data_IF_959748193033
#
_entry.id   IF_959748193033
#
_cell.length_a   1.000
_cell.length_b   1.000
_cell.length_c   1.000
_cell.angle_alpha   90.00
_cell.angle_beta   90.00
_cell.angle_gamma   90.00
#
_symmetry.space_group_name_H-M   'P 1'
#
loop_
_entity.id
_entity.type
_entity.pdbx_description
1 polymer ?
#
# COMPACT_ATOMS: atom_id res chain seq x y z
N UNK A 1 -14.01 -18.98 -9.47
CA UNK A 1 -13.32 -19.16 -10.95
C UNK A 1 -13.12 -17.42 -11.06
N UNK A 2 -13.25 -17.64 -12.23
CA UNK A 2 -12.72 -15.82 -13.37
C UNK A 2 -13.79 -14.82 -12.63
N UNK A 3 -15.08 -15.10 -12.34
CA UNK A 3 -15.57 -13.98 -11.94
C UNK A 3 -14.83 -13.40 -10.49
N UNK A 4 -14.34 -13.93 -9.55
CA UNK A 4 -14.25 -14.28 -8.37
C UNK A 4 -12.80 -13.28 -8.58
N UNK A 5 -11.92 -13.76 -9.24
CA UNK A 5 -11.12 -12.68 -9.26
C UNK A 5 -11.21 -11.89 -10.22
N UNK A 6 -12.08 -11.47 -11.20
CA UNK A 6 -12.44 -10.51 -12.01
C UNK A 6 -12.57 -9.01 -10.89
N UNK A 7 -13.80 -9.61 -10.04
CA UNK A 7 -14.63 -9.08 -8.51
C UNK A 7 -13.20 -8.17 -8.21
N UNK A 8 -12.48 -9.55 -7.79
CA UNK A 8 -11.27 -9.03 -6.79
C UNK A 8 -10.62 -7.76 -7.23
N UNK A 9 -10.10 -7.85 -8.65
CA UNK A 9 -8.55 -7.21 -9.07
C UNK A 9 -10.02 -6.11 -9.38
N UNK A 10 -10.77 -5.63 -9.99
CA UNK A 10 -11.73 -4.31 -10.25
C UNK A 10 -11.80 -4.03 -8.47
N UNK A 11 -12.28 -4.81 -7.47
CA UNK A 11 -12.62 -4.06 -6.04
C UNK A 11 -10.86 -3.54 -5.83
N UNK A 12 -10.09 -3.64 -5.75
CA UNK A 12 -8.35 -2.95 -5.78
C UNK A 12 -8.20 -1.97 -6.86
N UNK A 13 -8.69 -2.24 -7.70
CA UNK A 13 -8.57 -0.79 -8.65
C UNK A 13 -9.54 0.28 -8.35
N UNK A 14 -10.94 0.37 -7.90
CA UNK A 14 -11.58 0.99 -7.63
C UNK A 14 -11.07 2.02 -6.59
N UNK A 15 -10.98 3.61 -6.72
CA UNK A 15 -10.36 4.68 -5.83
C UNK A 15 -11.05 5.20 -4.66
N UNK A 16 -12.80 4.92 -4.95
CA UNK A 16 -13.47 4.91 -3.74
C UNK A 16 -13.68 3.83 -3.37
N UNK A 17 -12.93 2.73 -3.34
CA UNK A 17 -13.20 1.92 -2.24
C UNK A 17 -11.71 2.16 -1.37
N UNK A 18 -10.85 2.39 -2.39
CA UNK A 18 -9.53 2.23 -1.29
C UNK A 18 -8.97 3.80 -1.43
N UNK A 19 -8.27 3.68 -0.28
CA UNK A 19 -7.67 4.58 -0.34
C UNK A 19 -6.16 5.37 -0.74
N UNK A 20 -5.93 4.10 -0.81
CA UNK A 20 -4.33 3.76 -1.85
C UNK A 20 -4.30 2.52 -2.10
N UNK A 21 -5.25 2.72 -3.59
CA UNK A 21 -5.27 1.73 -4.92
C UNK A 21 -3.96 0.90 -4.89
N UNK A 22 -4.48 -0.80 -4.70
CA UNK A 22 -2.55 -1.26 -5.25
C UNK A 22 -2.90 -1.69 -7.00
N UNK A 23 -4.03 -1.89 -7.83
CA UNK A 23 -4.21 -1.67 -9.28
C UNK A 23 -4.52 -0.09 -10.03
N UNK A 24 -4.67 -0.13 -10.50
CA UNK A 24 -4.36 1.30 -11.38
C UNK A 24 -5.46 0.44 -12.62
N UNK A 25 -7.16 0.81 -12.52
CA UNK A 25 -7.97 0.89 -13.91
C UNK A 25 -8.10 1.66 -14.99
N UNK A 26 -7.92 0.61 -16.20
CA UNK A 26 -8.40 1.51 -17.15
C UNK A 26 -9.78 1.00 -17.92
N UNK A 27 -10.12 2.04 -18.28
CA UNK A 27 -11.54 2.28 -18.71
C UNK A 27 -12.51 2.15 -17.12
N UNK A 28 -13.82 1.92 -17.52
CA UNK A 28 -15.11 2.18 -16.73
C UNK A 28 -14.62 1.27 -15.50
N UNK A 29 -14.20 1.80 -14.12
CA UNK A 29 -14.03 1.23 -13.20
C UNK A 29 -15.25 1.16 -11.63
N UNK A 30 -15.99 1.48 -12.18
CA UNK A 30 -17.23 2.66 -11.41
C UNK A 30 -17.04 3.14 -10.83
N UNK A 31 -18.00 4.37 -10.30
CA UNK A 31 -17.87 5.32 -9.22
C UNK A 31 -18.75 4.94 -7.92
N UNK A 32 -18.43 6.19 -6.81
CA UNK A 32 -19.24 6.05 -5.87
C UNK A 32 -20.72 6.05 -6.48
N UNK A 33 -21.31 6.97 -7.30
CA UNK A 33 -22.68 6.91 -7.61
C UNK A 33 -22.95 5.69 -8.58
N UNK A 34 -22.04 4.70 -9.03
CA UNK A 34 -22.47 3.85 -9.79
C UNK A 34 -21.25 2.91 -9.20
N UNK A 35 -21.35 1.98 -8.94
CA UNK A 35 -20.45 1.18 -8.27
C UNK A 35 -19.92 -0.05 -9.51
N UNK A 36 -20.67 -0.09 -10.27
CA UNK A 36 -20.50 -1.19 -11.33
C UNK A 36 -19.42 -1.32 -11.97
N UNK A 37 -18.95 -2.02 -12.35
CA UNK A 37 -17.22 -1.95 -13.64
C UNK A 37 -18.27 -2.21 -14.95
N UNK A 38 -17.70 -1.93 -15.79
CA UNK A 38 -17.85 -2.39 -17.26
C UNK A 38 -17.22 -3.66 -17.00
N UNK A 39 -17.64 -4.05 -18.23
CA UNK A 39 -17.61 -5.86 -18.50
C UNK A 39 -16.06 -5.93 -18.79
N UNK A 40 -15.53 -7.23 -18.18
CA UNK A 40 -13.95 -7.62 -18.03
C UNK A 40 -13.08 -7.39 -19.41
N UNK A 41 -14.20 -7.74 -20.71
CA UNK A 41 -13.25 -7.62 -21.44
C UNK A 41 -13.06 -6.35 -22.67
N UNK A 42 -14.02 -5.22 -22.08
CA UNK A 42 -13.46 -3.68 -22.38
C UNK A 42 -12.97 -3.03 -21.17
N UNK A 43 -12.16 -3.61 -20.15
CA UNK A 43 -11.54 -3.09 -18.88
C UNK A 43 -10.36 -3.67 -18.91
N UNK A 44 -9.03 -2.73 -18.52
CA UNK A 44 -8.12 -3.52 -18.04
C UNK A 44 -7.22 -3.04 -16.92
N UNK A 45 -6.54 -3.94 -15.98
CA UNK A 45 -5.74 -3.16 -14.87
C UNK A 45 -4.66 -3.58 -14.68
N UNK A 46 -3.92 -2.48 -14.49
CA UNK A 46 -1.63 -2.55 -14.43
C UNK A 46 -1.60 -2.55 -12.65
N UNK A 47 -0.46 -2.47 -11.82
CA UNK A 47 -0.14 -2.59 -11.01
C UNK A 47 0.01 -0.75 -10.72
N UNK A 48 -0.76 -0.41 -9.52
CA UNK A 48 -0.32 1.07 -9.69
C UNK A 48 0.87 1.28 -9.05
N UNK A 49 1.52 2.60 -9.60
CA UNK A 49 2.94 3.21 -8.92
C UNK A 49 3.51 2.84 -7.79
N UNK A 50 2.41 2.77 -7.06
CA UNK A 50 2.64 2.86 -5.48
C UNK A 50 2.93 1.64 -4.56
N UNK A 51 2.64 0.67 -5.85
CA UNK A 51 2.08 -0.64 -5.50
C UNK A 51 4.12 -0.88 -4.62
N UNK A 52 4.89 -0.61 -6.08
CA UNK A 52 6.57 -0.83 -5.45
C UNK A 52 7.15 -0.45 -4.67
N UNK A 53 6.37 0.53 -3.99
CA UNK A 53 6.71 1.57 -2.77
C UNK A 53 6.48 1.18 -1.24
N UNK A 54 4.97 0.75 -1.43
CA UNK A 54 4.30 -0.40 -0.27
C UNK A 54 4.98 -2.16 -0.29
N UNK A 55 5.44 -2.48 -1.41
CA UNK A 55 5.96 -4.29 -1.60
C UNK A 55 7.39 -4.06 -2.21
N UNK A 56 8.20 -3.85 -1.37
CA UNK A 56 9.22 -3.78 -1.70
C UNK A 56 10.50 -5.60 -1.74
N UNK A 57 10.40 -6.15 -0.77
CA UNK A 57 10.71 -7.30 0.44
C UNK A 57 10.23 -8.84 -0.13
N UNK A 58 9.98 -8.51 -1.52
CA UNK A 58 9.63 -10.06 -1.77
C UNK A 58 11.01 -11.35 -2.37
N UNK A 59 11.79 -10.62 -2.21
CA UNK A 59 13.05 -11.65 -1.82
C UNK A 59 13.42 -12.14 -0.71
N UNK A 60 12.50 -11.82 0.44
CA UNK A 60 12.92 -11.84 2.31
C UNK A 60 11.87 -12.68 1.90
N UNK A 61 10.80 -13.03 1.06
CA UNK A 61 9.61 -14.09 1.63
C UNK A 61 9.78 -15.49 1.24
N UNK A 62 9.52 -16.23 2.31
CA UNK A 62 9.30 -17.78 1.80
C UNK A 62 8.07 -17.64 0.57
N UNK A 63 8.16 -18.70 -0.32
CA UNK A 63 6.77 -18.74 -1.27
C UNK A 63 6.17 -20.37 -0.61
N UNK A 64 4.87 -20.07 -0.31
CA UNK A 64 4.19 -21.60 -0.54
C UNK A 64 4.51 -22.13 -1.89
N UNK A 65 4.36 -23.82 -1.74
CA UNK A 65 4.45 -25.03 -2.28
C UNK A 65 3.52 -25.90 -2.78
N UNK A 66 3.07 -25.55 -3.62
CA UNK A 66 1.83 -26.84 -4.41
C UNK A 66 2.36 -27.72 -5.17
N UNK A 67 2.47 -28.93 -5.01
CA UNK A 67 2.73 -29.49 -6.14
C UNK A 67 4.20 -30.34 -6.54
N UNK A 68 4.97 -29.21 -5.61
CA UNK A 68 6.40 -29.25 -6.54
C UNK A 68 6.79 -27.77 -6.84
N UNK A 69 5.49 -26.95 -7.26
CA UNK A 69 5.84 -25.75 -7.79
C UNK A 69 5.80 -24.08 -6.44
N UNK A 70 7.27 -23.80 -7.18
CA UNK A 70 6.63 -22.39 -5.94
C UNK A 70 5.38 -21.45 -6.41
N UNK A 71 4.71 -21.10 -5.64
CA UNK A 71 3.30 -20.38 -6.03
C UNK A 71 3.39 -18.88 -5.09
N UNK A 72 2.80 -18.08 -4.88
CA UNK A 72 2.69 -16.69 -4.01
C UNK A 72 3.01 -17.26 -2.55
N UNK A 73 4.24 -16.09 -2.22
CA UNK A 73 4.36 -16.15 -0.87
C UNK A 73 3.47 -16.22 0.00
N UNK A 74 3.99 -16.54 1.78
CA UNK A 74 3.20 -17.65 2.67
C UNK A 74 2.49 -15.97 2.72
N UNK A 75 3.05 -15.03 2.96
CA UNK A 75 2.48 -13.81 3.50
C UNK A 75 2.95 -12.35 2.29
N UNK A 76 2.24 -11.26 2.57
CA UNK A 76 2.45 -10.44 1.90
C UNK A 76 3.52 -9.16 2.97
N UNK A 77 4.74 -8.62 2.56
CA UNK A 77 4.97 -7.56 3.50
C UNK A 77 4.89 -5.76 3.48
N UNK A 78 3.89 -5.00 2.94
CA UNK A 78 3.75 -4.23 3.11
C UNK A 78 4.64 -3.34 4.36
N UNK A 79 5.10 -1.99 3.58
CA UNK A 79 5.69 -0.99 4.78
C UNK A 79 4.75 -0.52 5.67
N UNK A 80 3.62 -0.49 5.51
CA UNK A 80 2.31 0.20 6.22
C UNK A 80 1.10 -0.63 6.04
N UNK A 81 0.64 -0.69 7.37
CA UNK A 81 -0.61 -1.48 7.53
C UNK A 81 -1.77 -1.70 6.40
N UNK A 82 -1.50 -2.33 5.48
CA UNK A 82 -2.88 -2.00 4.51
C UNK A 82 -4.22 -2.53 5.01
N UNK A 83 -4.38 -3.11 5.99
CA UNK A 83 -5.99 -3.46 6.44
C UNK A 83 -6.23 -1.90 7.35
N UNK A 84 -6.18 -0.80 7.78
CA UNK A 84 -6.12 0.28 7.86
C UNK A 84 -6.02 1.37 6.88
N UNK A 85 -5.20 0.81 5.59
CA UNK A 85 -4.93 1.84 4.57
C UNK A 85 -6.14 1.90 3.92
N UNK A 86 -6.28 0.83 3.48
CA UNK A 86 -7.67 0.53 2.49
C UNK A 86 -8.89 -0.02 3.17
N UNK A 87 -8.64 0.06 4.41
CA UNK A 87 -10.22 -1.27 5.27
C UNK A 87 -9.62 -2.44 4.89
N UNK A 88 -10.48 -3.18 5.71
CA UNK A 88 -10.97 -4.74 5.17
C UNK A 88 -12.66 -4.97 5.81
N UNK A 89 -13.03 -5.67 5.27
CA UNK A 89 -14.20 -6.17 5.92
C UNK A 89 -14.37 -7.94 5.15
N UNK A 90 -15.17 -8.90 6.48
CA UNK A 90 -15.03 -10.42 6.04
C UNK A 90 -15.87 -10.88 7.34
N UNK A 91 -16.33 -11.60 7.08
CA UNK A 91 -17.23 -12.61 7.95
C UNK A 91 -16.56 -14.01 8.04
N UNK A 92 -16.50 -14.31 9.06
CA UNK A 92 -15.87 -15.87 9.42
C UNK A 92 -16.95 -16.84 10.66
N UNK A 93 -16.81 -17.68 10.44
CA UNK A 93 -17.43 -19.31 11.68
C UNK A 93 -17.00 -18.10 12.77
N UNK A 94 -17.64 -17.99 13.61
CA UNK A 94 -17.76 -17.21 15.01
C UNK A 94 -16.88 -15.88 14.99
N UNK A 95 -16.17 -15.04 14.13
CA UNK A 95 -15.65 -14.05 13.61
C UNK A 95 -15.68 -12.98 12.43
N UNK A 96 -15.79 -12.10 12.89
CA UNK A 96 -15.80 -11.18 11.72
C UNK A 96 -15.04 -9.98 11.97
N UNK A 97 -14.63 -8.84 10.70
CA UNK A 97 -13.85 -7.98 10.70
C UNK A 97 -14.49 -6.77 10.04
N UNK A 98 -14.62 -5.97 10.43
CA UNK A 98 -14.84 -4.48 9.80
C UNK A 98 -14.47 -3.61 9.94
N UNK A 99 -13.16 -2.97 9.28
CA UNK A 99 -11.89 -1.72 9.92
C UNK A 99 -12.08 -0.82 8.48
N UNK A 100 -12.36 0.33 8.48
CA UNK A 100 -12.78 1.54 7.99
C UNK A 100 -11.63 2.16 7.52
N UNK A 101 -11.52 3.05 6.32
CA UNK A 101 -10.54 3.40 5.51
C UNK A 101 -9.58 4.25 6.65
N UNK A 102 -8.65 4.34 6.16
CA UNK A 102 -7.48 5.72 6.87
C UNK A 102 -6.83 6.38 6.02
N UNK A 103 -6.92 8.31 6.07
CA UNK A 103 -6.00 8.63 5.15
C UNK A 103 -4.65 7.94 4.39
N UNK A 104 -4.41 7.71 3.69
CA UNK A 104 -3.00 7.70 3.28
C UNK A 104 -1.11 8.05 4.31
N UNK A 105 -1.53 9.19 4.26
CA UNK A 105 -0.88 10.18 4.95
C UNK A 105 -0.54 10.41 6.60
N UNK A 106 -1.79 10.14 6.81
CA UNK A 106 -2.34 10.43 8.57
C UNK A 106 -1.53 8.59 8.93
N UNK A 107 -2.12 7.72 7.81
CA UNK A 107 -1.19 6.29 8.31
C UNK A 107 0.41 6.33 8.22
N UNK A 108 0.81 6.84 7.16
CA UNK A 108 2.46 6.75 7.01
C UNK A 108 3.12 7.74 8.34
N UNK A 109 2.43 8.67 8.50
CA UNK A 109 2.59 9.76 9.95
C UNK A 109 2.52 9.11 11.07
N UNK A 110 1.38 8.42 11.37
CA UNK A 110 1.16 7.04 12.85
C UNK A 110 2.80 6.42 12.41
N UNK A 111 2.84 5.71 11.73
CA UNK A 111 4.21 4.50 11.52
C UNK A 111 5.44 5.36 12.20
N UNK A 112 5.57 6.60 11.13
CA UNK A 112 6.51 7.60 11.64
C UNK A 112 6.49 8.17 12.99
N UNK A 113 5.67 8.38 13.39
CA UNK A 113 5.10 9.04 14.82
C UNK A 113 5.70 7.43 15.50
N UNK A 114 5.05 6.23 15.39
CA UNK A 114 5.60 5.66 16.37
C UNK A 114 6.88 4.56 16.51
N UNK A 115 7.07 4.89 15.24
CA UNK A 115 8.98 4.71 15.08
C UNK A 115 9.77 5.58 16.04
N UNK A 116 9.80 6.89 15.80
CA UNK A 116 10.01 8.16 16.07
C UNK A 116 10.13 8.04 18.24
N UNK A 117 8.82 7.18 18.81
CA UNK A 117 8.33 7.15 20.15
C UNK A 117 7.38 8.31 20.29
N UNK A 118 6.65 8.81 19.46
CA UNK A 118 5.73 9.80 19.70
C UNK A 118 4.44 9.71 19.39
N UNK A 119 3.63 10.29 20.07
CA UNK A 119 2.35 10.31 20.32
C UNK A 119 1.94 10.76 18.30
N UNK A 120 0.49 9.31 18.64
CA UNK A 120 0.30 9.27 16.91
C UNK A 120 -1.16 10.43 17.05
N UNK A 121 -1.50 11.11 16.49
CA UNK A 121 -3.07 11.40 16.23
C UNK A 121 -3.74 10.63 15.64
N UNK A 122 -5.38 10.59 16.53
CA UNK A 122 -6.20 10.21 15.89
C UNK A 122 -6.32 9.59 14.87
N UNK A 123 -6.56 8.31 14.27
CA UNK A 123 -6.86 8.10 12.77
C UNK A 123 -7.99 7.89 12.61
N UNK A 124 -8.99 9.26 12.22
CA UNK A 124 -10.00 9.16 11.76
C UNK A 124 -10.52 8.16 10.34
N UNK A 125 -11.52 7.43 10.19
CA UNK A 125 -11.70 7.02 9.04
C UNK A 125 -11.76 7.92 7.71
N UNK A 126 -11.02 7.52 6.76
CA UNK A 126 -11.40 8.72 5.88
C UNK A 126 -11.92 8.08 4.48
N UNK A 127 -12.67 8.79 3.48
CA UNK A 127 -13.11 7.66 2.21
C UNK A 127 -12.73 9.20 0.93
N UNK A 128 -11.78 8.91 0.11
CA UNK A 128 -11.99 9.79 -0.68
C UNK A 128 -12.89 10.37 -1.47
N UNK A 129 -12.96 12.28 -1.45
CA UNK A 129 -13.79 12.80 -1.87
C UNK A 129 -15.02 13.07 -0.77
N UNK A 130 -15.61 12.43 0.28
CA UNK A 130 -16.06 12.42 1.63
C UNK A 130 -15.74 13.79 1.87
N UNK A 131 -16.78 14.73 2.07
CA UNK A 131 -16.49 16.58 2.38
C UNK A 131 -17.30 16.38 4.21
N UNK A 132 -17.66 15.19 4.35
CA UNK A 132 -18.56 15.03 5.70
C UNK A 132 -17.30 14.69 7.21
N UNK A 133 -17.77 14.44 8.33
CA UNK A 133 -16.87 14.60 9.50
C UNK A 133 -16.64 13.01 9.66
N UNK A 134 -16.10 12.58 10.36
CA UNK A 134 -16.21 11.41 11.12
C UNK A 134 -15.24 12.15 12.92
N UNK A 135 -16.11 11.47 13.72
CA UNK A 135 -16.10 12.20 15.11
C UNK A 135 -16.40 10.46 16.00
N UNK A 136 -14.90 10.23 16.89
CA UNK A 136 -14.89 9.10 17.38
C UNK A 136 -15.44 9.36 18.62
N UNK A 137 -16.71 7.86 19.17
CA UNK A 137 -17.52 8.02 19.83
C UNK A 137 -16.67 8.06 21.44
N UNK A 138 -17.27 8.68 22.58
CA UNK A 138 -16.44 8.73 23.65
C UNK A 138 -16.12 7.78 24.43
N UNK A 139 -17.69 7.12 24.27
CA UNK A 139 -17.99 5.79 25.54
C UNK A 139 -17.38 4.04 24.37
N UNK A 140 -17.45 4.44 23.46
CA UNK A 140 -16.51 3.19 22.24
C UNK A 140 -15.75 3.68 21.57
N UNK A 141 -14.80 3.63 21.67
CA UNK A 141 -13.68 4.08 20.82
C UNK A 141 -13.63 3.38 19.58
N UNK A 142 -14.23 2.44 19.33
CA UNK A 142 -14.76 1.37 17.87
C UNK A 142 -15.90 2.09 17.15
N UNK A 143 -16.72 3.20 17.79
CA UNK A 143 -17.50 3.70 17.01
C UNK A 143 -17.46 5.43 16.45
N UNK A 144 -18.07 5.10 15.87
CA UNK A 144 -17.92 6.99 14.51
C UNK A 144 -19.37 6.94 14.45
N UNK A 145 -19.36 8.48 15.29
CA UNK A 145 -20.30 9.26 14.55
C UNK A 145 -20.03 9.83 13.61
N UNK A 146 -20.78 9.77 11.79
CA UNK A 146 -20.70 10.61 10.81
C UNK A 146 -21.42 11.19 10.66
N UNK A 147 -21.34 12.52 9.98
CA UNK A 147 -22.00 13.80 9.37
C UNK A 147 -21.61 13.94 8.07
N UNK A 148 -22.55 13.88 7.73
CA UNK A 148 -23.03 14.65 6.10
C UNK A 148 -22.77 16.11 6.30
N UNK A 149 -22.82 16.89 4.87
CA UNK A 149 -22.58 18.18 4.98
C UNK A 149 -23.44 18.66 4.19
N UNK A 150 -24.14 19.94 4.45
CA UNK A 150 -24.81 20.80 3.76
C UNK A 150 -24.89 21.99 4.14
N UNK A 151 -25.54 23.02 3.57
CA UNK A 151 -25.41 24.50 3.23
C UNK A 151 -26.64 25.29 3.31
N UNK A 152 -27.09 25.98 4.31
CA UNK A 152 -28.46 26.66 3.92
C UNK A 152 -28.07 28.07 2.71
N UNK A 153 -28.61 27.63 1.87
CA UNK A 153 -28.69 28.96 0.89
C UNK A 153 -29.93 29.94 1.25
N UNK A 154 -30.46 29.30 1.88
CA UNK A 154 -31.60 31.27 2.11
C UNK A 154 -32.68 30.71 2.72
N UNK A 155 -34.09 30.75 3.44
CA UNK A 155 -34.91 30.55 4.09
C UNK A 155 -35.64 29.47 3.45
N UNK A 156 -35.56 29.13 2.56
CA UNK A 156 -36.48 27.90 1.92
C UNK A 156 -35.78 26.52 1.21
N UNK A 157 -34.11 26.75 1.08
CA UNK A 157 -33.67 25.92 0.16
C UNK A 157 -32.09 25.65 1.19
N UNK A 158 -31.89 24.51 1.53
CA UNK A 158 -30.77 23.54 1.56
C UNK A 158 -30.05 22.82 0.39
N UNK A 159 -28.65 22.76 0.46
CA UNK A 159 -27.96 22.06 -0.33
C UNK A 159 -26.84 20.95 0.09
N UNK A 160 -27.45 20.05 -0.30
CA UNK A 160 -26.69 19.16 0.60
C UNK A 160 -25.45 19.02 -0.84
N UNK A 161 -24.00 18.50 0.20
CA UNK A 161 -22.73 18.51 -0.71
C UNK A 161 -21.76 17.47 -0.13
N UNK A 162 -22.30 16.43 0.42
CA UNK A 162 -21.84 14.98 1.40
C UNK A 162 -22.73 14.10 2.09
N UNK A 163 -23.73 13.26 1.54
CA UNK A 163 -24.04 12.35 2.75
C UNK A 163 -23.37 11.44 3.29
N UNK A 164 -23.36 10.77 4.41
CA UNK A 164 -22.86 9.69 4.77
C UNK A 164 -22.55 8.50 3.86
N UNK A 165 -21.27 7.67 3.96
CA UNK A 165 -20.87 6.84 3.11
C UNK A 165 -21.70 5.70 3.61
N UNK A 166 -22.22 5.30 4.48
CA UNK A 166 -22.71 4.13 4.37
C UNK A 166 -24.47 4.42 3.47
N UNK A 167 -24.74 5.20 3.10
CA UNK A 167 -25.74 5.18 1.74
C UNK A 167 -25.29 5.00 0.62
N UNK A 168 -26.13 4.51 -0.38
CA UNK A 168 -25.79 4.46 -1.14
C UNK A 168 -27.13 5.58 -2.14
N UNK A 169 -26.40 6.15 -3.15
CA UNK A 169 -27.02 7.36 -3.96
C UNK A 169 -28.84 6.76 -3.57
N UNK A 170 -28.79 5.62 -4.21
CA UNK A 170 -30.51 5.08 -4.66
C UNK A 170 -31.37 5.33 -3.46
N UNK A 171 -30.54 4.53 -2.49
CA UNK A 171 -31.06 4.72 -1.32
C UNK A 171 -31.54 6.43 -0.39
N UNK A 172 -30.22 6.70 -0.70
CA UNK A 172 -30.63 8.32 -0.19
C UNK A 172 -31.55 9.16 -0.99
N UNK A 173 -32.18 8.59 -2.16
CA UNK A 173 -32.99 9.23 -2.99
C UNK A 173 -34.49 8.69 -2.63
N UNK A 174 -34.43 7.50 -1.75
CA UNK A 174 -35.96 7.07 -1.08
C UNK A 174 -35.77 7.58 0.10
N UNK A 175 -34.59 8.15 0.66
CA UNK A 175 -34.85 9.21 1.39
C UNK A 175 -35.75 10.58 1.39
N UNK A 176 -34.92 10.81 0.20
CA UNK A 176 -35.70 12.13 0.13
C UNK A 176 -37.09 11.77 -0.85
N UNK A 177 -37.78 11.01 -1.31
CA UNK A 177 -38.64 11.33 -1.68
C UNK A 177 -39.53 10.47 -0.43
N UNK A 178 -39.40 9.85 0.96
CA UNK A 178 -39.79 9.75 1.96
C UNK A 178 -39.96 11.63 2.57
N UNK A 179 -39.04 12.02 2.11
CA UNK A 179 -39.23 13.14 3.19
C UNK A 179 -40.32 14.67 2.36
N UNK A 180 -40.37 14.16 0.87
CA UNK A 180 -41.54 15.39 0.26
C UNK A 180 -42.80 14.46 0.45
N UNK A 181 -43.29 12.77 0.70
CA UNK A 181 -44.41 12.11 1.07
C UNK A 181 -45.34 12.80 2.63
N UNK A 182 -43.62 12.88 3.58
CA UNK A 182 -43.93 13.51 4.73
C UNK A 182 -44.53 14.91 5.02
N UNK A 183 -44.30 15.32 3.73
CA UNK A 183 -44.10 16.97 4.18
C UNK A 183 -43.10 17.88 4.33
N UNK A 184 -42.28 17.27 4.57
CA UNK A 184 -40.98 18.29 5.16
C UNK A 184 -39.92 18.48 4.63
N UNK A 185 -40.10 18.22 2.89
CA UNK A 185 -39.48 19.03 1.67
C UNK A 185 -40.65 19.39 0.82
N UNK A 186 -40.57 19.96 0.07
CA UNK A 186 -42.07 20.38 -1.28
C UNK A 186 -41.16 19.62 -2.41
N UNK A 187 -39.97 19.82 -2.51
CA UNK A 187 -39.12 19.01 -4.24
C UNK A 187 -37.44 19.16 -3.59
N UNK A 188 -36.86 18.40 -4.66
CA UNK A 188 -35.51 17.99 -4.44
C UNK A 188 -34.63 18.34 -5.78
N UNK A 189 -33.90 18.84 -6.31
CA UNK A 189 -33.29 18.65 -7.92
C UNK A 189 -32.02 18.16 -7.31
N UNK A 190 -31.70 16.83 -8.35
CA UNK A 190 -30.26 16.24 -8.01
C UNK A 190 -29.30 16.48 -9.51
N UNK A 191 -28.57 17.05 -8.70
CA UNK A 191 -27.60 18.11 -9.63
C UNK A 191 -26.19 17.40 -9.78
N UNK A 192 -26.04 16.16 -8.74
CA UNK A 192 -24.96 15.57 -8.78
C UNK A 192 -24.18 14.88 -10.05
N UNK A 193 -22.91 15.08 -9.94
CA UNK A 193 -22.11 14.84 -11.57
C UNK A 193 -20.90 14.01 -10.74
N UNK A 194 -19.83 14.25 -11.01
CA UNK A 194 -18.66 13.77 -9.84
C UNK A 194 -18.84 13.86 -8.47
N UNK A 195 -19.80 14.93 -7.71
CA UNK A 195 -19.40 14.96 -6.25
C UNK A 195 -21.16 15.39 -6.37
N UNK A 196 -21.61 14.75 -5.12
CA UNK A 196 -22.89 15.17 -4.59
C UNK A 196 -23.03 16.21 -4.52
N UNK A 197 -24.28 16.69 -5.41
CA UNK A 197 -24.85 17.86 -5.04
C UNK A 197 -27.07 17.61 -4.84
N UNK A 198 -27.32 17.76 -4.29
CA UNK A 198 -28.65 17.77 -3.77
C UNK A 198 -29.28 19.18 -3.53
N UNK A 199 -30.18 20.18 -4.06
CA UNK A 199 -31.00 21.21 -3.39
C UNK A 199 -32.19 20.86 -3.25
N UNK A 200 -32.67 21.22 -1.89
CA UNK A 200 -33.79 20.54 -1.71
C UNK A 200 -34.64 22.03 -1.19
N UNK A 201 -35.87 21.93 -1.49
CA UNK A 201 -36.50 23.34 -1.00
C UNK A 201 -37.96 22.56 -0.05
N UNK A 202 -37.77 23.87 0.82
CA UNK A 202 -38.80 23.46 1.92
C UNK A 202 -40.10 24.69 2.05
N UNK A 203 -41.10 24.38 2.74
CA UNK A 203 -41.72 25.78 3.32
C UNK A 203 -40.90 26.67 4.40
N UNK A 204 -40.55 27.32 4.56
CA UNK A 204 -40.53 28.62 5.37
C UNK A 204 -40.12 28.23 6.71
N UNK A 205 -41.51 28.08 7.37
CA UNK A 205 -41.92 27.93 8.25
C UNK A 205 -41.33 26.33 9.07
N UNK A 206 -41.31 25.45 8.20
CA UNK A 206 -40.47 24.47 8.69
C UNK A 206 -39.15 24.39 8.50
N UNK A 207 -38.18 24.67 7.71
CA UNK A 207 -37.03 25.31 7.93
C UNK A 207 -36.14 26.16 8.95
N UNK A 208 -37.34 27.36 9.15
CA UNK A 208 -36.63 27.84 10.62
C UNK A 208 -37.02 26.78 11.89
N UNK A 209 -38.15 26.58 11.39
CA UNK A 209 -38.34 25.26 12.52
C UNK A 209 -37.50 23.87 13.44
N UNK A 210 -36.57 23.80 12.43
CA UNK A 210 -35.91 22.42 12.01
C UNK A 210 -34.47 22.99 12.51
N UNK A 211 -33.88 23.88 12.41
CA UNK A 211 -32.97 25.32 11.98
C UNK A 211 -32.89 25.43 13.49
N UNK A 212 -33.95 26.50 13.99
CA UNK A 212 -33.92 26.71 15.74
C UNK A 212 -33.55 25.68 16.35
N UNK A 213 -34.32 24.38 16.17
CA UNK A 213 -34.38 23.18 17.34
C UNK A 213 -32.71 22.44 17.25
N UNK A 214 -32.21 23.02 15.90
CA UNK A 214 -30.87 22.04 15.60
C UNK A 214 -31.49 20.70 15.21
N UNK A 215 -32.26 20.60 14.95
CA UNK A 215 -33.03 19.25 14.33
C UNK A 215 -32.68 18.66 12.70
N UNK A 216 -32.05 19.51 11.80
CA UNK A 216 -32.18 20.05 10.43
C UNK A 216 -31.58 18.56 10.23
N UNK A 217 -30.31 18.11 10.28
CA UNK A 217 -28.92 16.79 10.34
C UNK A 217 -29.91 15.58 10.47
N UNK A 218 -30.88 15.73 11.54
CA UNK A 218 -31.31 14.18 11.48
C UNK A 218 -32.46 13.71 10.74
N UNK A 219 -33.17 15.32 10.89
CA UNK A 219 -34.60 15.38 9.91
C UNK A 219 -33.97 14.99 8.15
N UNK A 220 -32.70 15.18 7.95
CA UNK A 220 -32.14 15.17 6.62
C UNK A 220 -31.53 13.66 6.44
N UNK A 221 -31.28 12.68 7.93
CA UNK A 221 -30.72 11.59 7.90
C UNK A 221 -28.87 11.91 7.45
N UNK A 222 -28.69 12.79 7.90
CA UNK A 222 -27.22 12.88 7.31
C UNK A 222 -26.22 13.01 8.55
N UNK A 223 -26.99 12.93 9.95
CA UNK A 223 -26.03 11.71 10.98
C UNK A 223 -26.47 9.91 10.60
N UNK A 224 -25.16 9.52 10.85
CA UNK A 224 -25.21 8.28 11.16
C UNK A 224 -23.87 8.12 12.34
N UNK A 225 -24.11 6.38 12.36
CA UNK A 225 -23.10 5.91 13.11
C UNK A 225 -22.89 4.45 12.35
N UNK A 226 -21.22 4.21 12.42
CA UNK A 226 -20.29 2.77 12.51
C UNK A 226 -19.71 2.57 13.21
N UNK A 227 -19.53 1.14 13.33
CA UNK A 227 -18.47 0.54 14.39
C UNK A 227 -17.98 -0.23 13.85
N UNK A 228 -16.84 0.11 14.16
CA UNK A 228 -15.14 -1.00 13.72
C UNK A 228 -15.67 -2.61 14.56
N UNK A 229 -14.68 -3.75 14.04
CA UNK A 229 -14.41 -4.64 14.05
C UNK A 229 -13.14 -4.87 14.16
N UNK A 230 -11.94 -4.07 14.75
CA UNK A 230 -10.52 -4.14 14.66
C UNK A 230 -9.96 -5.88 15.13
N UNK A 231 -10.82 -7.17 13.96
CA UNK A 231 -10.13 -7.95 14.25
C UNK A 231 -8.90 -8.40 12.84
N UNK A 232 -8.24 -9.12 13.46
CA UNK A 232 -6.54 -9.45 12.22
C UNK A 232 -6.35 -10.83 12.39
N UNK A 233 -5.51 -11.40 11.99
CA UNK A 233 -4.50 -12.15 11.69
C UNK A 233 -3.14 -11.66 11.76
N UNK A 234 -2.56 -11.95 12.57
CA UNK A 234 -0.99 -11.55 13.24
C UNK A 234 0.11 -12.41 12.39
N UNK A 235 1.39 -11.87 12.64
CA UNK A 235 2.26 -12.24 12.42
C UNK A 235 2.63 -13.94 12.56
N UNK A 236 1.96 -14.41 12.75
CA UNK A 236 1.84 -15.71 13.34
C UNK A 236 0.77 -16.56 12.94
N UNK A 237 -0.06 -16.03 12.04
CA UNK A 237 -1.49 -16.50 11.83
C UNK A 237 -2.47 -16.26 13.17
N UNK A 238 -2.03 -15.96 14.05
CA UNK A 238 -2.63 -15.78 15.19
C UNK A 238 -3.76 -14.98 15.23
N UNK A 239 -5.16 -15.22 15.32
CA UNK A 239 -6.09 -14.30 16.03
C UNK A 239 -6.04 -12.88 16.82
N UNK A 240 -6.05 -11.73 16.39
CA UNK A 240 -5.86 -10.59 17.02
C UNK A 240 -6.84 -9.72 17.20
N UNK A 241 -7.56 -9.11 18.34
CA UNK A 241 -8.52 -7.92 18.51
C UNK A 241 -7.81 -6.70 19.18
N UNK A 242 -7.74 -5.87 18.34
CA UNK A 242 -7.78 -4.30 18.53
C UNK A 242 -9.00 -3.43 19.52
N UNK A 243 -8.17 -2.38 20.20
CA UNK A 243 -9.11 -1.45 20.33
C UNK A 243 -9.35 -0.41 19.56
N UNK A 244 -8.46 0.14 18.83
CA UNK A 244 -8.05 1.42 18.35
C UNK A 244 -6.93 0.57 16.87
N UNK A 245 -7.57 1.82 16.19
CA UNK A 245 -6.62 1.49 14.88
C UNK A 245 -5.26 2.37 14.86
N UNK A 246 -4.90 2.45 16.03
CA UNK A 246 -3.55 3.24 16.25
C UNK A 246 -2.80 1.94 17.31
N UNK A 247 -3.74 1.29 17.54
CA UNK A 247 -2.77 -0.43 18.17
C UNK A 247 -2.32 -0.50 17.20
N UNK A 248 -3.24 -1.00 15.96
CA UNK A 248 -2.90 -2.15 14.73
C UNK A 248 -1.18 -1.41 14.50
N UNK A 249 -1.45 -0.12 14.52
CA UNK A 249 -0.31 0.70 13.76
C UNK A 249 1.17 0.40 14.44
N UNK A 250 1.12 0.56 15.72
CA UNK A 250 1.95 0.59 16.97
C UNK A 250 2.67 -1.32 16.83
N UNK A 251 2.19 -2.34 17.03
CA UNK A 251 2.10 -3.53 16.86
C UNK A 251 2.37 -3.75 15.09
N UNK A 252 2.16 -3.20 14.14
CA UNK A 252 2.63 -3.52 13.25
C UNK A 252 3.94 -2.81 12.88
N UNK A 253 4.15 -1.41 13.02
CA UNK A 253 5.85 -0.78 13.23
C UNK A 253 6.61 -1.96 14.16
N UNK A 254 6.22 -2.01 15.11
CA UNK A 254 7.02 -3.11 15.69
C UNK A 254 8.09 -4.66 14.75
N UNK A 255 6.59 -5.57 14.63
CA UNK A 255 6.52 -6.33 13.26
C UNK A 255 7.66 -6.26 11.98
N UNK A 256 7.27 -5.22 11.23
CA UNK A 256 8.08 -4.78 9.99
C UNK A 256 9.44 -4.21 10.64
N UNK A 257 10.08 -3.25 11.47
CA UNK A 257 11.58 -2.80 11.86
C UNK A 257 12.18 -4.11 12.20
N UNK A 258 11.66 -5.02 12.64
CA UNK A 258 12.44 -6.54 12.90
C UNK A 258 12.71 -7.03 11.61
N UNK A 259 11.75 -7.08 10.08
CA UNK A 259 11.95 -7.27 8.98
C UNK A 259 13.15 -6.08 8.20
N UNK A 260 13.13 -5.18 8.59
CA UNK A 260 14.30 -4.59 8.08
C UNK A 260 15.50 -4.81 9.00
N UNK A 261 15.52 -5.37 9.73
CA UNK A 261 17.42 -5.69 10.19
C UNK A 261 17.33 -6.85 9.00
N UNK A 262 16.19 -8.09 9.17
CA UNK A 262 16.79 -8.94 8.08
C UNK A 262 17.05 -8.41 6.74
N UNK A 263 15.95 -7.39 6.08
CA UNK A 263 16.38 -6.68 4.53
C UNK A 263 17.78 -6.24 4.70
N UNK A 264 18.29 -5.37 5.77
CA UNK A 264 19.59 -5.17 6.02
C UNK A 264 21.01 -6.16 5.53
N UNK A 265 20.43 -7.37 6.65
CA UNK A 265 21.24 -8.54 6.42
C UNK A 265 21.57 -8.95 5.10
N UNK A 266 20.31 -9.38 4.30
CA UNK A 266 20.02 -9.41 3.09
C UNK A 266 20.61 -9.10 2.11
N UNK A 267 20.25 -7.39 2.22
CA UNK A 267 21.00 -6.11 1.43
C UNK A 267 22.89 -6.58 1.17
N UNK A 268 23.52 -6.37 2.76
CA UNK A 268 25.00 -6.56 2.89
C UNK A 268 25.35 -8.22 2.14
N UNK A 269 25.06 -9.47 2.70
CA UNK A 269 25.31 -10.38 2.10
C UNK A 269 25.44 -10.57 0.50
N UNK A 270 24.20 -10.20 -0.05
CA UNK A 270 23.96 -9.87 -1.48
C UNK A 270 25.01 -9.08 -2.41
N UNK A 271 25.57 -7.80 -1.23
CA UNK A 271 26.35 -6.78 -1.91
C UNK A 271 27.57 -7.68 -1.77
N UNK A 272 28.13 -8.14 -0.60
CA UNK A 272 29.64 -9.05 -0.44
C UNK A 272 29.59 -9.85 -1.55
N UNK A 273 28.55 -10.26 -1.70
CA UNK A 273 28.65 -11.88 -2.85
C UNK A 273 29.04 -10.95 -4.41
N UNK A 274 28.00 -9.97 -4.48
CA UNK A 274 28.40 -9.25 -5.70
C UNK A 274 29.82 -8.72 -5.85
N UNK A 275 30.49 -8.09 -4.95
CA UNK A 275 32.21 -7.12 -4.77
C UNK A 275 32.71 -8.28 -5.29
N UNK A 276 32.62 -9.28 -4.31
CA UNK A 276 33.60 -11.13 -4.63
C UNK A 276 33.57 -10.95 -5.88
N UNK A 277 32.29 -11.56 -6.86
CA UNK A 277 32.43 -11.37 -7.74
C UNK A 277 33.18 -10.42 -8.89
N UNK A 278 32.62 -9.22 -9.01
CA UNK A 278 32.97 -8.55 -9.75
C UNK A 278 34.97 -7.75 -9.58
N UNK A 279 34.98 -8.19 -8.10
CA UNK A 279 36.60 -8.32 -7.87
C UNK A 279 37.50 -9.52 -8.59
N UNK A 280 36.82 -10.71 -8.52
CA UNK A 280 37.43 -11.53 -9.06
C UNK A 280 37.62 -11.71 -10.57
N UNK A 281 36.29 -10.80 -11.09
CA UNK A 281 36.21 -10.71 -12.81
C UNK A 281 37.33 -9.48 -12.89
N UNK A 282 37.64 -8.56 -12.08
CA UNK A 282 38.65 -7.67 -12.54
C UNK A 282 39.50 -7.78 -12.75
N UNK A 283 40.22 -9.07 -11.41
CA UNK A 283 41.43 -9.22 -11.15
C UNK A 283 41.89 -10.53 -12.34
N UNK A 284 40.47 -11.23 -12.89
CA UNK A 284 40.66 -12.13 -13.56
C UNK A 284 40.96 -11.55 -15.61
N UNK A 285 40.55 -10.63 -15.40
CA UNK A 285 40.80 -9.58 -16.64
C UNK A 285 42.42 -9.49 -17.04
N UNK A 286 42.36 -8.52 -15.57
CA UNK A 286 43.99 -8.09 -15.36
C UNK A 286 44.85 -9.19 -15.60
N UNK A 287 45.20 -10.28 -14.89
CA UNK A 287 46.21 -11.08 -15.27
C UNK A 287 45.82 -11.83 -16.33
N UNK A 288 45.46 -11.76 -17.82
CA UNK A 288 45.14 -11.46 -18.60
C UNK A 288 45.58 -11.15 -19.69
N UNK A 289 45.32 -9.61 -18.99
CA UNK A 289 46.10 -8.54 -19.68
C UNK A 289 47.83 -8.41 -19.88
N UNK A 290 48.10 -8.53 -18.16
CA UNK A 290 49.47 -8.64 -17.51
C UNK A 290 50.00 -9.79 -18.16
N UNK A 291 49.68 -10.35 -18.94
CA UNK A 291 50.12 -11.97 -19.51
C UNK A 291 50.65 -12.44 -17.87
N UNK A 292 50.11 -12.81 -17.26
CA UNK A 292 50.07 -13.41 -16.09
C UNK A 292 49.41 -15.31 -16.54
N UNK A 293 47.97 -14.66 -16.86
CA UNK A 293 47.51 -16.20 -16.95
C UNK A 293 46.88 -15.36 -18.48
N UNK A 294 47.67 -16.97 -19.29
CA UNK A 294 47.39 -17.19 -20.78
C UNK A 294 46.39 -18.12 -21.00
N UNK A 295 44.79 -17.70 -21.59
CA UNK A 295 44.36 -17.95 -21.85
C UNK A 295 44.18 -19.42 -23.26
N UNK A 296 44.75 -18.50 -24.41
CA UNK A 296 44.49 -19.27 -25.65
C UNK A 296 45.96 -20.55 -25.85
N UNK A 297 44.92 -21.47 -26.42
CA UNK A 297 45.54 -23.01 -26.40
C UNK A 297 46.17 -23.14 -25.37
N UNK A 298 45.43 -23.12 -24.12
CA UNK A 298 45.40 -23.54 -22.79
C UNK A 298 44.84 -25.03 -21.98
N UNK A 299 45.13 -25.75 -21.66
CA UNK A 299 43.53 -26.56 -21.50
C UNK A 299 42.87 -26.34 -20.07
N UNK A 300 41.51 -26.09 -20.60
CA UNK A 300 40.67 -25.65 -18.88
C UNK A 300 41.37 -26.03 -17.52
N UNK A 301 42.11 -27.20 -17.56
CA UNK A 301 41.98 -27.76 -15.89
C UNK A 301 43.54 -27.37 -15.55
N UNK A 302 44.17 -26.20 -16.48
CA UNK A 302 45.55 -25.67 -15.94
C UNK A 302 45.32 -24.21 -15.87
N UNK A 303 43.84 -23.62 -16.42
CA UNK A 303 43.34 -22.22 -15.90
C UNK A 303 42.53 -22.54 -14.90
N UNK A 304 41.90 -23.26 -14.63
CA UNK A 304 41.03 -23.85 -13.03
C UNK A 304 42.20 -23.86 -11.95
N UNK A 305 43.50 -24.63 -12.12
CA UNK A 305 44.55 -25.01 -11.28
C UNK A 305 45.12 -23.31 -10.97
N UNK A 306 45.39 -22.41 -12.00
CA UNK A 306 46.09 -20.93 -12.02
C UNK A 306 44.98 -20.37 -10.64
N UNK A 307 43.41 -20.83 -10.83
CA UNK A 307 42.75 -19.76 -9.70
C UNK A 307 42.48 -20.17 -8.68
N UNK A 308 42.69 -21.54 -8.42
CA UNK A 308 42.95 -22.64 -7.42
C UNK A 308 43.84 -21.95 -6.79
N UNK A 309 44.90 -21.82 -7.33
CA UNK A 309 46.79 -21.28 -6.42
C UNK A 309 46.28 -19.87 -6.53
N UNK A 310 46.03 -19.23 -6.88
CA UNK A 310 45.83 -17.93 -6.69
C UNK A 310 44.61 -17.34 -6.19
N UNK A 311 43.71 -18.39 -5.56
CA UNK A 311 42.65 -18.17 -4.55
C UNK A 311 41.61 -17.20 -5.15
N UNK A 312 40.82 -17.38 -6.31
CA UNK A 312 39.93 -16.89 -6.74
C UNK A 312 38.39 -17.79 -6.50
N UNK A 313 37.61 -16.70 -5.80
CA UNK A 313 36.38 -17.17 -4.98
C UNK A 313 35.58 -18.54 -6.14
N UNK A 314 35.28 -19.35 -5.75
CA UNK A 314 34.17 -20.44 -6.45
C UNK A 314 32.49 -19.65 -6.40
N UNK A 315 31.39 -20.00 -7.58
CA UNK A 315 30.11 -19.85 -7.35
C UNK A 315 30.09 -21.08 -7.67
N UNK A 316 28.96 -21.40 -6.77
CA UNK A 316 28.68 -23.22 -6.42
C UNK A 316 29.31 -23.79 -7.03
N UNK A 317 30.47 -24.02 -6.08
CA UNK A 317 32.05 -24.54 -6.15
C UNK A 317 32.36 -24.79 -7.51
N UNK A 318 32.19 -23.89 -8.29
CA UNK A 318 32.66 -23.60 -10.01
C UNK A 318 33.64 -22.22 -10.50
N UNK A 319 34.64 -22.13 -10.97
CA UNK A 319 34.55 -21.01 -11.94
C UNK A 319 34.73 -21.04 -13.47
N UNK A 320 32.57 -21.30 -13.67
CA UNK A 320 32.50 -21.30 -14.91
C UNK A 320 32.34 -19.54 -15.37
N UNK A 321 31.86 -18.75 -13.87
CA UNK A 321 31.39 -17.37 -14.55
C UNK A 321 32.57 -16.37 -14.62
N UNK A 322 34.05 -17.10 -14.61
CA UNK A 322 34.86 -16.32 -14.90
C UNK A 322 35.72 -17.44 -16.74
N UNK A 323 35.39 -18.49 -16.84
CA UNK A 323 35.78 -19.37 -17.82
C UNK A 323 34.61 -18.92 -18.94
N UNK A 324 33.45 -18.72 -18.56
CA UNK A 324 32.56 -18.66 -19.98
C UNK A 324 32.55 -16.96 -20.34
N UNK A 325 33.46 -16.05 -19.96
CA UNK A 325 33.86 -14.66 -20.20
C UNK A 325 33.70 -14.64 -21.65
N UNK A 326 33.05 -13.89 -22.52
CA UNK A 326 33.22 -13.87 -24.07
C UNK A 326 35.09 -13.44 -24.40
N UNK A 327 35.68 -13.73 -25.35
CA UNK A 327 36.97 -13.29 -25.33
C UNK A 327 37.01 -11.60 -25.85
N UNK A 328 35.67 -10.86 -25.82
CA UNK A 328 35.78 -9.83 -26.62
C UNK A 328 35.38 -8.96 -25.55
N UNK A 329 35.42 -9.48 -24.19
CA UNK A 329 35.03 -9.11 -22.89
C UNK A 329 36.65 -8.61 -22.17
N UNK A 330 37.42 -9.16 -22.66
CA UNK A 330 38.91 -9.12 -21.84
C UNK A 330 39.37 -8.18 -22.64
N UNK A 331 39.04 -6.96 -21.99
CA UNK A 331 39.68 -5.74 -22.14
C UNK A 331 40.02 -4.71 -21.26
N UNK A 332 40.44 -3.63 -21.62
CA UNK A 332 41.20 -2.81 -20.32
C UNK A 332 39.97 -1.63 -20.41
N UNK A 333 38.77 -1.62 -21.51
CA UNK A 333 37.68 -1.10 -21.16
C UNK A 333 36.65 -1.65 -19.82
N UNK A 334 37.01 -2.97 -20.43
CA UNK A 334 35.88 -3.92 -19.21
C UNK A 334 36.21 -4.03 -18.04
N UNK A 335 37.69 -3.83 -17.55
CA UNK A 335 38.16 -4.28 -16.68
C UNK A 335 38.10 -2.42 -15.90
N UNK A 336 38.40 -1.76 -16.36
CA UNK A 336 37.97 -0.32 -16.03
C UNK A 336 36.51 -0.03 -15.68
N UNK A 337 35.52 -0.95 -16.03
CA UNK A 337 34.36 -0.74 -15.65
C UNK A 337 34.07 -1.44 -14.64
N UNK A 338 34.37 -2.75 -14.63
CA UNK A 338 34.31 -3.48 -13.48
C UNK A 338 35.01 -2.95 -12.38
N UNK A 339 36.35 -1.88 -12.15
CA UNK A 339 36.59 -1.27 -11.07
C UNK A 339 35.73 -0.30 -10.38
N UNK A 340 34.76 0.39 -11.18
CA UNK A 340 34.02 1.25 -10.57
C UNK A 340 32.88 0.51 -10.20
N UNK A 341 32.23 -0.41 -11.19
CA UNK A 341 31.41 -1.18 -10.20
C UNK A 341 31.86 -2.05 -9.09
N UNK A 342 32.87 -2.01 -8.78
CA UNK A 342 33.93 -2.86 -7.84
C UNK A 342 33.76 -1.48 -6.22
N UNK A 343 33.91 -0.69 -6.81
CA UNK A 343 33.76 0.86 -6.07
C UNK A 343 32.89 1.23 -5.69
N UNK A 344 31.67 1.33 -6.60
CA UNK A 344 29.98 1.75 -6.14
C UNK A 344 29.91 0.53 -5.44
N UNK A 345 30.40 -1.19 -4.97
CA UNK A 345 29.60 -2.14 -3.89
C UNK A 345 30.46 -1.57 -3.05
N UNK A 346 31.50 -1.11 -2.78
CA UNK A 346 32.30 -0.77 -1.42
C UNK A 346 31.60 0.13 -0.54
N UNK A 347 31.04 1.53 -1.58
CA UNK A 347 30.32 2.00 -1.21
C UNK A 347 28.78 1.82 -0.20
N UNK A 348 28.72 1.01 -1.00
CA UNK A 348 27.17 0.54 -1.04
C UNK A 348 26.97 -0.10 0.33
N UNK A 349 28.21 -0.91 0.43
CA UNK A 349 28.47 -1.87 1.65
C UNK A 349 28.68 -1.13 3.11
N UNK A 350 29.18 -0.18 2.69
CA UNK A 350 29.89 0.86 4.00
C UNK A 350 28.58 1.60 4.12
N UNK A 351 27.31 2.26 4.00
CA UNK A 351 26.45 3.03 3.81
C UNK A 351 25.57 2.01 4.46
N UNK A 352 25.42 0.67 3.41
CA UNK A 352 24.12 -0.37 4.44
C UNK A 352 24.71 -0.69 6.36
N UNK A 353 26.04 -0.94 6.34
CA UNK A 353 26.52 -1.79 7.35
C UNK A 353 26.11 -0.36 8.65
N UNK A 354 26.50 1.23 7.97
CA UNK A 354 26.43 2.25 8.75
C UNK A 354 24.89 2.87 9.06
N UNK A 355 23.70 2.27 8.06
CA UNK A 355 22.34 2.92 8.55
C UNK A 355 21.62 1.93 9.30
N UNK A 356 20.91 2.57 10.28
CA UNK A 356 19.75 1.70 11.14
C UNK A 356 18.88 1.02 10.58
N UNK A 357 18.49 0.06 10.91
CA UNK A 357 16.87 -0.48 9.95
C UNK A 357 15.93 0.51 10.61
N UNK A 358 15.96 1.25 11.60
CA UNK A 358 15.13 2.14 11.44
C UNK A 358 15.12 3.74 10.78
N UNK A 359 16.10 3.76 10.28
CA UNK A 359 16.67 4.87 9.24
C UNK A 359 16.23 4.48 8.13
N UNK A 360 16.43 3.24 7.60
CA UNK A 360 15.75 2.77 6.64
C UNK A 360 14.23 2.54 6.15
N UNK A 361 13.23 2.38 7.35
CA UNK A 361 12.02 2.33 7.42
C UNK A 361 11.85 3.61 6.92
N UNK A 362 12.43 4.98 7.81
CA UNK A 362 11.82 5.94 8.16
C UNK A 362 11.89 6.63 6.59
N UNK A 363 13.13 6.14 5.98
CA UNK A 363 13.31 6.50 4.70
C UNK A 363 12.41 5.88 3.47
N UNK A 364 12.18 4.66 3.48
CA UNK A 364 10.79 4.30 2.83
C UNK A 364 9.38 4.97 2.88
N UNK A 365 9.24 5.41 4.38
CA UNK A 365 7.87 5.91 4.40
C UNK A 365 8.33 7.66 3.94
N UNK A 366 8.82 7.75 4.21
CA UNK A 366 9.03 8.95 3.56
C UNK A 366 8.82 9.28 2.28
N UNK A 367 9.22 8.11 0.98
CA UNK A 367 9.20 8.27 -0.53
C UNK A 367 8.02 7.82 -0.32
N UNK A 368 7.36 7.23 -0.04
CA UNK A 368 5.98 6.96 -0.40
C UNK A 368 5.33 7.48 0.36
N UNK A 369 5.52 8.84 1.56
CA UNK A 369 4.42 9.72 1.59
C UNK A 369 4.30 10.91 0.58
N UNK A 370 5.55 11.17 -0.52
CA UNK A 370 5.71 12.31 -0.65
C UNK A 370 5.10 11.75 -2.59
N UNK A 371 4.92 10.58 -2.53
CA UNK A 371 4.52 10.08 -3.73
C UNK A 371 2.66 9.84 -3.85
N UNK A 372 2.43 10.11 -2.66
CA UNK A 372 1.15 10.17 -2.41
C UNK A 372 0.37 12.00 -2.52
N UNK A 373 -0.47 11.71 -3.58
CA UNK A 373 -1.01 12.97 -4.21
C UNK A 373 -1.82 13.93 -3.04
#
# INVERSE_FOLDING_TARGET
GNTSLESSMVGMAQKFKNSLPLLEGVGQFGSLRSPAAGAPRYISAKLHPNFRLLYQDFDLLENKIEEGEKIEPAFFLPIVPTVILNGTSGIAVGFATNILNRNPKDVVDACIATLNNKRMKVLAPWIHEFKGTFTRDLENPKTWKIKGEYKIINTTTVKITAIPPNYTYERYEEILNLLMEKGVITSYDDNSSETIEYILKFRRSILNDLVSKGKLDNALRLNTQETENLTTIDENGELKIFNKAEDIVKHFVGVRLSWYQTRKDYLIDKTEKQLSLVTNKARFIKDIIDGKLKINNVPKEKIVTYLKTNAYDTVHGSYDYLLSMAIHSLTKERYEKLLLEKEGCIIALKTLKATDPKEMYLGDLKKLKLSIK
#
